data_IF_462695263123
#
_entry.id   IF_462695263123
#
_cell.length_a   1.000
_cell.length_b   1.000
_cell.length_c   1.000
_cell.angle_alpha   90.00
_cell.angle_beta   90.00
_cell.angle_gamma   90.00
#
_symmetry.space_group_name_H-M   'P 1'
#
loop_
_entity.id
_entity.type
_entity.pdbx_description
1 polymer ?
#
# COMPACT_ATOMS: atom_id res chain seq x y z
N UNK A 1 24.02 10.88 -8.74
CA UNK A 1 23.88 10.99 -9.82
C UNK A 1 23.16 9.07 -9.15
N UNK A 2 21.99 9.23 -8.31
CA UNK A 2 21.58 7.76 -8.06
C UNK A 2 20.43 7.03 -9.51
N UNK A 3 21.09 6.75 -10.58
CA UNK A 3 20.48 5.11 -11.35
C UNK A 3 20.02 4.37 -9.97
N UNK A 4 18.62 4.29 -9.21
CA UNK A 4 18.15 2.84 -8.65
C UNK A 4 16.55 2.92 -9.37
N UNK A 5 16.51 2.92 -10.64
CA UNK A 5 15.32 2.61 -11.51
C UNK A 5 15.82 1.33 -12.24
N UNK A 6 16.42 0.08 -12.45
CA UNK A 6 16.48 -0.28 -12.96
C UNK A 6 15.73 -1.54 -12.81
N UNK A 7 14.32 -2.20 -13.23
CA UNK A 7 13.57 -2.91 -13.15
C UNK A 7 13.83 -4.48 -11.92
N UNK A 8 13.41 -4.33 -11.31
CA UNK A 8 14.11 -5.94 -10.16
C UNK A 8 13.06 -7.10 -10.83
N UNK A 9 13.09 -7.87 -11.94
CA UNK A 9 13.13 -8.52 -12.76
C UNK A 9 12.21 -9.52 -12.07
N UNK A 10 12.39 -10.17 -10.90
CA UNK A 10 11.77 -10.76 -9.74
C UNK A 10 12.12 -10.61 -8.68
N UNK A 11 10.84 -11.81 -7.75
CA UNK A 11 11.17 -11.66 -6.50
C UNK A 11 12.65 -12.08 -5.68
N UNK A 12 13.61 -12.64 -6.39
CA UNK A 12 14.82 -12.14 -5.78
C UNK A 12 15.45 -10.64 -5.81
N UNK A 13 15.74 -10.26 -6.93
CA UNK A 13 15.94 -8.80 -7.14
C UNK A 13 14.97 -7.92 -5.90
N UNK A 14 13.76 -8.33 -5.66
CA UNK A 14 12.48 -7.28 -5.14
C UNK A 14 13.70 -7.43 -3.32
N UNK A 15 13.32 -8.42 -3.15
CA UNK A 15 13.93 -8.94 -2.33
C UNK A 15 15.63 -8.37 -1.59
N UNK A 16 16.34 -8.25 -2.08
CA UNK A 16 17.44 -8.12 -2.62
C UNK A 16 17.25 -6.10 -2.40
N UNK A 17 16.63 -5.83 -2.78
CA UNK A 17 16.54 -4.05 -2.94
C UNK A 17 16.16 -3.89 -1.29
N UNK A 18 15.11 -4.30 -0.94
CA UNK A 18 14.32 -3.94 0.50
C UNK A 18 15.60 -4.42 1.28
N UNK A 19 16.39 -5.63 1.06
CA UNK A 19 17.67 -6.08 2.16
C UNK A 19 18.11 -4.97 2.47
N UNK A 20 18.98 -4.15 0.98
CA UNK A 20 19.86 -3.28 0.98
C UNK A 20 19.56 -2.17 1.22
N UNK A 21 18.50 -1.50 0.93
CA UNK A 21 18.17 -0.19 1.41
C UNK A 21 16.73 -0.01 1.72
N UNK A 22 16.02 -1.00 2.57
CA UNK A 22 14.90 -0.74 3.36
C UNK A 22 13.81 -0.17 2.64
N UNK A 23 14.10 -0.44 0.79
CA UNK A 23 12.79 -0.34 0.08
C UNK A 23 13.27 -1.08 -1.22
N UNK A 24 12.12 -0.82 -1.90
CA UNK A 24 12.02 -1.44 -2.98
C UNK A 24 10.99 -0.31 -4.24
N UNK A 25 11.41 0.25 -5.14
CA UNK A 25 10.19 0.84 -6.28
C UNK A 25 10.53 -0.37 -7.29
N UNK A 26 9.31 -0.92 -7.77
CA UNK A 26 8.70 -2.24 -8.66
C UNK A 26 7.90 -1.62 -10.05
N UNK A 27 8.40 -1.71 -10.83
CA UNK A 27 7.59 -1.32 -11.91
C UNK A 27 6.59 -2.35 -12.59
N UNK A 28 5.53 -2.22 -13.36
CA UNK A 28 4.15 -2.48 -13.50
C UNK A 28 4.37 -4.56 -14.17
N UNK A 29 5.18 -4.22 -15.30
CA UNK A 29 5.98 -5.21 -15.46
C UNK A 29 6.32 -6.08 -14.77
N UNK A 30 7.07 -5.87 -13.88
CA UNK A 30 8.18 -6.93 -13.14
C UNK A 30 7.02 -7.51 -12.13
N UNK A 31 6.85 -6.20 -11.03
CA UNK A 31 5.53 -6.67 -10.36
C UNK A 31 4.58 -7.59 -10.61
N UNK A 32 3.88 -7.48 -11.99
CA UNK A 32 3.45 -8.55 -12.92
C UNK A 32 4.21 -10.00 -12.74
N UNK A 33 5.63 -10.16 -13.46
CA UNK A 33 5.92 -11.36 -13.50
C UNK A 33 6.05 -11.88 -11.96
N UNK A 34 6.51 -10.84 -11.03
CA UNK A 34 7.19 -11.30 -9.43
C UNK A 34 5.20 -11.92 -8.92
N UNK A 35 4.19 -11.45 -9.76
CA UNK A 35 2.71 -12.18 -8.94
C UNK A 35 2.43 -13.05 -9.71
N UNK A 36 2.83 -13.47 -10.93
CA UNK A 36 2.39 -14.45 -11.64
C UNK A 36 3.08 -15.92 -11.15
N UNK A 37 4.18 -15.73 -10.71
CA UNK A 37 4.83 -16.50 -9.73
C UNK A 37 3.94 -17.17 -8.64
N UNK A 38 3.05 -16.63 -7.91
CA UNK A 38 2.41 -17.41 -6.84
C UNK A 38 0.92 -17.42 -7.39
N UNK A 39 0.20 -16.65 -8.22
CA UNK A 39 -1.62 -16.77 -8.33
C UNK A 39 -1.41 -16.23 -9.89
N UNK A 40 -2.69 -16.19 -10.32
CA UNK A 40 -3.48 -15.53 -11.19
C UNK A 40 -3.96 -14.15 -11.08
N UNK A 41 -3.75 -13.19 -11.86
CA UNK A 41 -4.74 -11.76 -11.66
C UNK A 41 -5.86 -11.92 -12.49
N UNK A 42 -6.50 -13.08 -12.77
CA UNK A 42 -8.03 -13.15 -13.67
C UNK A 42 -9.14 -12.67 -13.56
N UNK A 43 -9.15 -12.23 -12.26
CA UNK A 43 -10.40 -11.31 -11.73
C UNK A 43 -10.41 -9.73 -11.44
N UNK A 44 -9.01 -9.11 -12.54
CA UNK A 44 -8.07 -7.89 -12.21
C UNK A 44 -9.45 -6.82 -12.41
N UNK A 45 -9.65 -6.85 -13.93
CA UNK A 45 -10.87 -6.18 -13.71
C UNK A 45 -12.05 -6.26 -12.71
N UNK A 46 -12.41 -6.64 -11.90
CA UNK A 46 -13.27 -6.76 -11.07
C UNK A 46 -12.75 -6.12 -9.62
N UNK A 47 -11.59 -6.62 -9.95
CA UNK A 47 -10.78 -6.12 -8.68
C UNK A 47 -10.03 -4.63 -8.51
N UNK A 48 -9.81 -4.38 -9.18
CA UNK A 48 -9.39 -2.80 -9.49
C UNK A 48 -10.91 -1.96 -9.56
N UNK A 49 -12.35 -2.30 -10.51
CA UNK A 49 -13.48 -1.77 -10.45
C UNK A 49 -14.02 -1.67 -9.39
N UNK A 50 -13.59 -2.71 -8.08
CA UNK A 50 -14.33 -2.30 -6.97
C UNK A 50 -13.42 -1.18 -5.63
N UNK A 51 -12.78 -0.32 -6.51
CA UNK A 51 -12.69 1.50 -6.29
C UNK A 51 -13.77 2.19 -5.68
N UNK A 52 -14.34 1.44 -6.91
CA UNK A 52 -15.74 3.05 -7.74
C UNK A 52 -16.61 2.16 -6.44
N UNK A 53 -16.41 1.18 -5.62
CA UNK A 53 -17.51 1.42 -4.30
C UNK A 53 -16.89 1.58 -2.47
N UNK A 54 -16.57 2.58 -2.65
CA UNK A 54 -15.39 2.68 -1.38
C UNK A 54 -16.53 3.74 -0.46
N UNK A 55 -16.38 3.71 0.60
CA UNK A 55 -17.28 4.84 1.64
C UNK A 55 -16.04 5.82 1.82
N UNK A 56 -16.30 7.06 1.92
CA UNK A 56 -15.70 8.16 2.51
C UNK A 56 -15.27 8.00 3.80
N UNK A 57 -13.37 8.82 3.94
CA UNK A 57 -13.46 8.22 5.29
C UNK A 57 -13.74 9.33 6.03
N UNK A 58 -14.62 9.04 7.30
CA UNK A 58 -15.10 9.47 8.25
C UNK A 58 -14.28 10.28 9.79
N UNK A 59 -12.76 9.86 9.71
CA UNK A 59 -12.50 9.82 10.24
C UNK A 59 -10.93 10.65 10.02
N UNK A 60 -11.03 11.70 9.09
CA UNK A 60 -9.71 12.65 8.73
C UNK A 60 -9.99 13.71 9.93
N UNK A 61 -9.24 13.71 10.53
CA UNK A 61 -8.86 14.67 11.20
C UNK A 61 -9.14 15.92 11.24
N UNK A 62 -8.01 16.40 9.72
CA UNK A 62 -8.05 17.36 9.12
C UNK A 62 -8.75 17.95 8.35
N UNK A 63 -10.12 17.22 8.63
CA UNK A 63 -11.80 17.42 8.01
C UNK A 63 -11.63 17.76 6.69
N UNK A 64 -10.72 16.41 6.10
CA UNK A 64 -10.73 16.39 4.36
C UNK A 64 -11.91 15.07 4.21
N UNK A 65 -12.06 15.19 3.02
CA UNK A 65 -12.99 14.62 2.68
C UNK A 65 -13.04 13.55 1.26
N UNK A 66 -11.34 14.02 0.96
CA UNK A 66 -10.90 13.54 -0.28
C UNK A 66 -10.49 12.16 -0.33
N UNK A 67 -10.68 11.54 0.72
CA UNK A 67 -10.06 9.86 1.19
C UNK A 67 -11.04 9.14 1.34
N UNK A 68 -11.34 7.76 0.47
CA UNK A 68 -12.47 6.46 0.12
C UNK A 68 -11.42 5.62 0.60
N UNK A 69 -12.38 4.55 1.62
CA UNK A 69 -11.58 3.35 1.46
C UNK A 69 -12.41 2.54 2.24
N UNK A 70 -11.95 1.30 2.16
CA UNK A 70 -12.12 -0.09 2.69
C UNK A 70 -11.25 -1.05 3.50
N UNK A 71 -11.59 -1.77 4.12
CA UNK A 71 -10.07 -2.50 5.39
C UNK A 71 -10.84 -4.14 5.33
N UNK A 72 -9.46 -4.78 5.54
CA UNK A 72 -9.72 -6.21 6.01
C UNK A 72 -8.38 -6.66 6.62
N UNK A 73 -8.55 -7.59 6.97
CA UNK A 73 -7.87 -8.39 7.81
C UNK A 73 -7.52 -9.94 7.62
N UNK A 74 -6.67 -10.20 7.56
CA UNK A 74 -5.88 -11.45 7.36
C UNK A 74 -4.75 -12.10 9.00
N UNK A 75 -4.57 -13.54 8.81
CA UNK A 75 -3.64 -13.73 9.14
C UNK A 75 -2.55 -14.80 8.60
N UNK A 76 -1.69 -15.19 8.53
CA UNK A 76 -0.44 -15.45 7.65
C UNK A 76 0.10 -16.53 8.52
N UNK A 77 0.61 -17.43 8.35
CA UNK A 77 1.86 -18.49 8.87
C UNK A 77 3.13 -18.39 8.15
N UNK A 78 4.42 -18.76 7.69
CA UNK A 78 5.53 -18.88 6.94
C UNK A 78 4.94 -19.69 5.83
N UNK A 79 4.08 -20.49 5.95
CA UNK A 79 3.56 -21.51 4.94
C UNK A 79 1.81 -21.75 5.37
N UNK A 80 1.07 -22.14 4.16
CA UNK A 80 -0.16 -22.79 4.82
C UNK A 80 -1.28 -21.67 4.08
N UNK A 81 -2.25 -21.77 4.64
CA UNK A 81 -3.22 -21.05 4.18
C UNK A 81 -3.24 -19.65 4.78
N UNK A 82 -3.42 -18.69 3.98
CA UNK A 82 -4.15 -17.15 4.73
C UNK A 82 -5.18 -17.07 5.25
N UNK A 83 -5.47 -17.01 6.18
CA UNK A 83 -6.65 -16.84 6.69
C UNK A 83 -7.66 -15.61 6.74
N UNK A 84 -8.45 -15.33 6.28
CA UNK A 84 -8.99 -14.25 6.85
C UNK A 84 -9.95 -14.21 8.29
N UNK A 85 -9.56 -13.08 8.69
CA UNK A 85 -9.85 -12.75 9.93
C UNK A 85 -11.42 -12.35 10.41
N UNK A 86 -11.89 -11.85 11.41
CA UNK A 86 -13.04 -11.16 11.49
C UNK A 86 -12.92 -9.60 11.14
N UNK A 87 -13.77 -9.11 10.95
CA UNK A 87 -13.89 -7.49 10.80
C UNK A 87 -13.67 -7.10 12.42
N UNK A 88 -12.43 -6.32 12.22
CA UNK A 88 -12.19 -5.70 13.38
C UNK A 88 -11.61 -4.19 13.09
N UNK A 89 -11.59 -2.65 14.10
CA UNK A 89 -10.80 -1.80 13.66
C UNK A 89 -9.75 -1.51 13.78
N UNK A 90 -9.18 -0.91 12.44
CA UNK A 90 -7.79 -0.57 12.37
C UNK A 90 -7.54 0.62 13.25
N UNK A 91 -6.37 0.29 14.36
CA UNK A 91 -5.90 1.18 15.56
C UNK A 91 -4.42 1.70 15.48
N UNK A 92 -3.96 2.86 15.17
CA UNK A 92 -2.36 2.96 15.38
C UNK A 92 -2.38 4.14 16.43
N UNK A 93 -1.19 3.74 17.10
CA UNK A 93 -0.72 4.41 17.83
C UNK A 93 -0.51 6.12 17.73
N UNK A 94 -0.66 6.81 18.72
CA UNK A 94 -0.20 8.57 18.21
C UNK A 94 1.37 8.79 17.97
N UNK A 95 2.12 7.97 17.99
CA UNK A 95 3.75 7.93 17.71
C UNK A 95 4.01 7.56 16.25
N UNK A 96 2.74 6.69 15.70
CA UNK A 96 2.79 6.27 14.19
C UNK A 96 2.01 6.98 13.28
N UNK A 97 0.77 7.58 13.81
CA UNK A 97 -0.48 8.74 13.37
C UNK A 97 -0.71 9.64 13.80
N UNK A 98 0.10 10.77 13.68
CA UNK A 98 -0.19 12.04 14.30
C UNK A 98 -1.47 12.68 14.54
N UNK A 99 -1.75 12.40 12.61
CA UNK A 99 -3.16 12.54 12.61
C UNK A 99 -4.29 11.99 13.24
N UNK A 100 -4.59 10.81 13.05
CA UNK A 100 -5.65 10.02 13.17
C UNK A 100 -5.51 8.97 14.21
N UNK A 101 -4.33 8.92 15.07
CA UNK A 101 -3.81 7.34 15.82
C UNK A 101 -4.60 7.90 17.61
N UNK A 102 -4.83 6.69 17.92
CA UNK A 102 -5.10 6.93 19.02
C UNK A 102 -6.64 6.32 19.71
N UNK A 103 -7.41 6.19 18.31
CA UNK A 103 -8.67 5.86 18.12
C UNK A 103 -8.80 4.58 17.53
N UNK A 104 -9.53 3.87 17.96
CA UNK A 104 -10.23 2.54 16.82
C UNK A 104 -11.14 3.06 15.67
N UNK A 105 -10.65 2.47 14.31
CA UNK A 105 -11.46 3.52 13.49
C UNK A 105 -11.77 2.16 12.66
N UNK A 106 -13.70 2.04 13.13
CA UNK A 106 -14.12 0.77 11.93
C UNK A 106 -14.78 1.52 10.48
N UNK A 107 -13.77 1.18 9.79
CA UNK A 107 -14.06 1.05 8.44
C UNK A 107 -15.03 0.25 7.59
N UNK A 108 -15.66 -0.18 6.47
CA UNK A 108 -16.56 -0.78 5.45
C UNK A 108 -15.33 -1.74 5.60
N UNK A 109 -15.70 -2.90 5.19
CA UNK A 109 -14.99 -3.98 4.80
C UNK A 109 -14.99 -4.15 3.15
N UNK A 110 -13.60 -4.77 2.82
CA UNK A 110 -13.81 -5.11 2.09
C UNK A 110 -14.38 -6.23 1.79
N UNK A 111 -14.96 -6.31 0.45
CA UNK A 111 -15.84 -7.62 0.30
C UNK A 111 -15.68 -8.55 0.52
N UNK A 112 -16.31 -9.37 0.16
CA UNK A 112 -16.01 -11.13 0.30
C UNK A 112 -15.17 -11.68 -1.24
N UNK A 113 -16.28 -11.29 -2.05
CA UNK A 113 -15.74 -11.53 -3.39
C UNK A 113 -14.50 -10.97 -3.33
N UNK A 114 -14.05 -9.61 -3.32
CA UNK A 114 -12.72 -8.90 -3.66
C UNK A 114 -11.67 -9.36 -2.75
N UNK A 115 -11.92 -9.94 -1.55
CA UNK A 115 -11.08 -10.32 -0.30
C UNK A 115 -10.30 -11.82 -0.70
N UNK A 116 -11.49 -12.58 -1.36
CA UNK A 116 -11.02 -14.19 -1.76
C UNK A 116 -10.92 -13.97 -3.13
N UNK A 117 -10.79 -12.80 -4.22
CA UNK A 117 -10.24 -12.77 -5.56
C UNK A 117 -8.89 -13.38 -5.57
N UNK A 118 -8.51 -14.22 -6.81
CA UNK A 118 -7.67 -14.74 -7.12
C UNK A 118 -6.39 -13.23 -6.83
N UNK A 119 -6.90 -12.33 -7.26
CA UNK A 119 -5.97 -11.04 -6.98
C UNK A 119 -5.67 -10.93 -5.91
N UNK A 120 -6.46 -10.70 -5.08
CA UNK A 120 -6.23 -10.55 -3.39
C UNK A 120 -5.21 -11.10 -3.34
N UNK A 121 -5.44 -12.64 -3.32
CA UNK A 121 -4.95 -13.79 -2.81
C UNK A 121 -3.58 -13.94 -3.50
N UNK A 122 -3.16 -13.69 -4.33
CA UNK A 122 -1.75 -13.92 -5.02
C UNK A 122 -1.01 -12.29 -4.77
N UNK A 123 -1.52 -11.21 -4.52
CA UNK A 123 -1.20 -10.45 -3.84
C UNK A 123 -0.75 -10.60 -2.46
N UNK A 124 -1.32 -10.84 -1.32
CA UNK A 124 -1.07 -11.52 -0.32
C UNK A 124 0.20 -12.57 -0.06
N UNK A 125 -0.23 -13.54 -1.23
CA UNK A 125 0.75 -14.81 -1.10
C UNK A 125 2.28 -14.15 -1.31
N UNK A 126 2.24 -13.07 -2.34
CA UNK A 126 3.68 -12.55 -2.99
C UNK A 126 4.48 -12.22 -2.01
N UNK A 127 3.77 -11.08 -1.38
CA UNK A 127 3.89 -10.16 0.19
C UNK A 127 4.70 -11.33 0.99
N UNK A 128 3.98 -12.28 1.59
CA UNK A 128 4.03 -13.57 2.65
C UNK A 128 5.47 -14.04 2.04
N UNK A 129 5.80 -14.65 1.03
CA UNK A 129 7.00 -15.08 0.09
C UNK A 129 8.13 -14.13 0.58
N UNK A 130 7.92 -12.82 0.20
CA UNK A 130 9.05 -11.86 0.24
C UNK A 130 9.28 -11.53 1.76
N UNK A 131 8.26 -11.13 2.54
CA UNK A 131 8.79 -10.41 4.17
C UNK A 131 9.38 -11.96 4.63
N UNK A 132 8.54 -13.17 4.61
CA UNK A 132 9.01 -14.18 5.15
C UNK A 132 10.42 -14.48 5.12
N UNK A 133 10.91 -14.12 3.78
CA UNK A 133 12.12 -14.74 3.81
C UNK A 133 13.28 -13.58 4.10
N UNK A 134 12.26 -12.43 4.15
CA UNK A 134 13.73 -11.14 5.28
C UNK A 134 13.43 -11.02 6.30
N UNK A 135 12.37 -11.60 7.10
CA UNK A 135 11.79 -12.42 8.79
C UNK A 135 12.43 -13.56 8.48
N UNK A 136 13.37 -14.65 8.48
CA UNK A 136 13.38 -16.07 8.56
C UNK A 136 12.65 -16.32 9.95
N UNK A 137 13.17 -15.54 11.20
CA UNK A 137 12.65 -15.53 12.28
C UNK A 137 11.13 -15.79 12.74
N UNK A 138 10.19 -14.97 11.91
CA UNK A 138 9.03 -14.83 11.87
C UNK A 138 8.39 -15.87 11.62
N UNK A 139 7.11 -16.37 12.34
CA UNK A 139 6.33 -17.73 12.60
C UNK A 139 4.94 -17.38 11.93
N UNK A 140 4.58 -15.92 12.36
CA UNK A 140 2.82 -15.84 12.08
C UNK A 140 3.22 -14.39 11.61
N UNK A 141 1.70 -13.77 10.91
CA UNK A 141 1.69 -12.67 10.44
C UNK A 141 -0.07 -12.10 10.65
N UNK A 142 0.36 -10.69 10.96
CA UNK A 142 -1.14 -10.26 10.92
C UNK A 142 -0.49 -9.37 9.93
N UNK A 143 -1.86 -9.57 9.25
CA UNK A 143 -1.87 -8.65 7.84
C UNK A 143 -2.93 -8.13 7.70
N UNK A 144 -2.49 -7.01 7.36
CA UNK A 144 -3.45 -5.20 6.91
C UNK A 144 -4.13 -5.43 5.82
N UNK A 145 -4.90 -5.01 4.46
CA UNK A 145 -4.87 -4.51 3.56
C UNK A 145 -5.89 -3.40 3.84
N UNK A 146 -5.94 -1.89 3.11
CA UNK A 146 -6.61 -1.22 2.98
C UNK A 146 -6.59 -0.64 1.19
N UNK A 147 -8.03 -0.70 0.91
CA UNK A 147 -8.18 0.01 -0.24
C UNK A 147 -8.27 1.56 -0.34
N UNK A 148 -7.49 2.67 -0.86
CA UNK A 148 -7.73 3.96 -0.32
C UNK A 148 -7.96 4.13 -1.98
N UNK A 149 -8.92 5.15 -2.18
CA UNK A 149 -9.30 6.49 -3.00
C UNK A 149 -8.89 7.44 -2.63
N UNK A 150 -7.60 8.36 -3.27
CA UNK A 150 -7.49 9.72 -2.85
C UNK A 150 -8.07 10.32 -4.28
N UNK A 151 -8.93 11.39 -3.85
CA UNK A 151 -9.71 12.29 -4.80
C UNK A 151 -8.94 13.61 -5.01
N UNK A 152 -8.88 14.43 -5.75
CA UNK A 152 -8.55 15.64 -6.28
C UNK A 152 -9.28 16.37 -6.75
N UNK A 153 -9.41 17.65 -6.49
CA UNK A 153 -10.91 18.81 -6.62
C UNK A 153 -10.26 20.14 -7.11
N UNK A 154 -11.37 20.72 -7.53
CA UNK A 154 -10.42 22.07 -7.87
C UNK A 154 -10.93 23.03 -6.69
N UNK A 155 -9.89 23.14 -6.01
CA UNK A 155 -9.44 24.49 -4.74
C UNK A 155 -9.38 22.85 -3.34
N UNK A 156 -9.59 21.92 -4.25
CA UNK A 156 -9.11 20.68 -2.67
C UNK A 156 -8.12 19.88 -3.21
N UNK A 157 -7.09 19.97 -2.66
CA UNK A 157 -5.79 18.87 -3.08
C UNK A 157 -6.00 17.20 -2.43
N UNK A 158 -6.24 16.48 -3.22
CA UNK A 158 -6.06 15.29 -2.58
C UNK A 158 -4.39 15.01 -1.61
N UNK A 159 -4.61 14.44 -0.34
CA UNK A 159 -3.24 14.09 0.40
C UNK A 159 -3.70 12.46 0.31
N UNK A 160 -2.77 11.73 -0.24
CA UNK A 160 -2.24 10.17 0.37
C UNK A 160 -1.65 10.00 1.60
N UNK A 161 -0.72 10.74 2.20
CA UNK A 161 -0.73 10.94 3.55
C UNK A 161 -0.21 12.67 3.71
N UNK A 162 -1.59 12.43 4.58
CA UNK A 162 -1.67 13.70 5.23
C UNK A 162 -1.28 14.42 6.24
N UNK A 163 -0.28 13.68 7.06
CA UNK A 163 0.60 13.87 7.93
C UNK A 163 2.00 14.01 7.35
N UNK A 164 2.25 13.88 6.29
CA UNK A 164 3.79 13.58 5.69
C UNK A 164 4.34 12.44 5.88
N UNK A 165 5.73 12.82 5.92
CA UNK A 165 6.24 11.74 5.98
C UNK A 165 6.31 10.97 6.70
N UNK A 166 6.26 9.74 6.80
CA UNK A 166 5.37 8.67 8.06
C UNK A 166 6.32 7.25 8.07
N UNK A 167 5.87 6.38 8.75
CA UNK A 167 6.15 4.99 9.30
C UNK A 167 4.35 4.44 9.87
N UNK A 168 4.14 3.69 8.89
CA UNK A 168 3.23 3.02 9.59
C UNK A 168 3.07 2.03 11.21
N UNK A 169 3.90 2.04 11.17
CA UNK A 169 4.27 0.94 13.35
C UNK A 169 3.92 -0.63 12.74
N UNK A 170 4.40 -1.15 11.62
CA UNK A 170 4.68 -2.64 11.03
C UNK A 170 5.93 -2.95 10.87
N UNK A 171 6.16 -4.16 10.37
CA UNK A 171 7.37 -4.45 10.04
C UNK A 171 7.78 -4.11 8.76
N UNK A 172 6.28 -4.70 7.51
CA UNK A 172 6.66 -4.49 6.23
C UNK A 172 5.26 -3.38 5.65
N UNK A 173 5.63 -3.11 4.56
CA UNK A 173 4.31 -3.03 3.88
C UNK A 173 4.81 -3.06 2.38
N UNK A 174 3.58 -2.94 1.69
CA UNK A 174 3.32 -2.75 -0.14
C UNK A 174 2.33 -1.68 -0.44
N UNK A 175 3.16 -0.79 -0.73
CA UNK A 175 1.95 0.31 -1.79
C UNK A 175 1.75 0.07 -3.35
N UNK A 176 0.77 -0.40 -4.01
CA UNK A 176 0.58 -0.92 -5.01
C UNK A 176 -0.49 0.12 -5.71
N UNK A 177 -0.39 0.63 -6.90
CA UNK A 177 -0.95 1.54 -7.91
C UNK A 177 -1.73 0.41 -8.52
N UNK A 178 -3.44 0.74 -8.22
CA UNK A 178 -4.21 -0.01 -8.73
C UNK A 178 -4.96 1.05 -9.81
N UNK A 179 -4.91 2.38 -9.77
CA UNK A 179 -5.12 2.92 -11.30
C UNK A 179 -4.79 4.45 -10.62
N UNK A 180 -5.01 5.46 -11.79
CA UNK A 180 -4.64 6.34 -11.36
C UNK A 180 -5.65 7.39 -12.78
N UNK A 181 -5.87 8.49 -12.64
CA UNK A 181 -6.69 9.54 -13.22
C UNK A 181 -6.69 11.03 -13.27
N UNK A 182 -6.23 11.52 -14.09
CA UNK A 182 -6.39 13.34 -14.04
C UNK A 182 -5.79 13.82 -13.23
N UNK A 183 -4.22 13.24 -12.61
CA UNK A 183 -4.22 13.65 -11.55
C UNK A 183 -2.00 14.41 -11.81
N UNK A 184 -1.66 15.16 -11.74
CA UNK A 184 -0.37 15.47 -11.21
C UNK A 184 -0.03 15.02 -10.18
N UNK A 185 1.55 15.00 -10.28
CA UNK A 185 2.37 14.58 -8.42
C UNK A 185 1.70 13.12 -8.43
N UNK A 186 2.14 13.22 -6.49
CA UNK A 186 1.74 12.10 -6.45
C UNK A 186 3.17 11.21 -6.38
N UNK A 187 4.09 11.26 -6.30
CA UNK A 187 5.50 11.57 -6.02
C UNK A 187 5.46 10.44 -4.41
N UNK A 188 6.06 9.80 -4.50
CA UNK A 188 6.31 8.88 -3.19
C UNK A 188 7.58 9.21 -3.29
N UNK A 189 8.45 9.58 -2.26
CA UNK A 189 9.78 9.93 -1.60
C UNK A 189 9.90 8.89 0.10
N UNK A 190 11.10 8.39 -0.15
CA UNK A 190 11.62 7.65 0.53
C UNK A 190 12.91 7.94 1.44
N UNK A 191 13.04 8.27 3.18
CA UNK A 191 14.02 8.14 3.67
C UNK A 191 14.31 7.61 4.26
N UNK A 192 15.84 7.71 5.25
CA UNK A 192 16.43 6.93 6.34
C UNK A 192 15.74 7.37 7.49
N UNK A 193 16.49 7.00 8.62
CA UNK A 193 16.22 7.33 9.98
C UNK A 193 16.43 8.72 10.43
N UNK A 194 17.93 9.28 9.88
CA UNK A 194 18.03 10.56 9.68
C UNK A 194 17.32 11.33 8.90
N UNK A 195 16.48 10.98 7.81
CA UNK A 195 15.14 11.74 6.87
C UNK A 195 16.28 11.86 5.70
N UNK A 196 17.30 11.53 5.49
CA UNK A 196 18.06 11.92 4.40
C UNK A 196 17.56 10.72 3.64
N UNK A 197 17.10 11.69 2.25
CA UNK A 197 16.32 10.77 1.04
C UNK A 197 17.41 9.57 0.44
N UNK A 198 16.24 8.47 0.61
CA UNK A 198 16.87 7.29 -0.19
C UNK A 198 16.42 7.53 -2.09
N UNK A 199 15.16 7.67 -2.35
CA UNK A 199 14.48 7.64 -3.27
C UNK A 199 13.34 8.54 -3.60
N UNK A 200 13.33 9.11 -4.91
CA UNK A 200 11.98 9.22 -5.14
C UNK A 200 11.56 9.25 -6.64
N UNK A 201 10.08 8.62 -6.52
CA UNK A 201 9.53 8.06 -7.73
C UNK A 201 8.03 8.48 -8.04
N UNK A 202 7.67 7.77 -8.95
CA UNK A 202 6.27 8.57 -8.92
C UNK A 202 5.47 7.20 -9.33
N UNK A 203 4.40 6.36 -9.10
CA UNK A 203 3.77 5.26 -9.56
C UNK A 203 2.80 5.76 -10.41
N UNK A 204 3.05 5.44 -12.00
CA UNK A 204 2.04 6.06 -12.69
C UNK A 204 1.32 4.86 -13.47
N UNK A 205 1.89 3.39 -13.54
CA UNK A 205 0.91 2.60 -14.12
C UNK A 205 0.24 1.34 -13.34
N UNK A 206 -0.69 0.68 -13.58
CA UNK A 206 -1.44 -0.19 -12.87
C UNK A 206 -0.30 -1.23 -12.43
N UNK A 207 -0.23 -1.82 -11.23
CA UNK A 207 0.97 -2.37 -10.78
C UNK A 207 2.33 -2.13 -10.22
N UNK A 208 2.36 -0.69 -10.51
CA UNK A 208 4.04 -0.24 -10.09
C UNK A 208 3.62 0.03 -8.48
N UNK A 209 4.42 -0.87 -7.91
CA UNK A 209 4.94 -1.04 -6.49
C UNK A 209 5.85 -0.32 -5.47
N UNK A 210 5.77 -0.01 -4.27
CA UNK A 210 6.89 0.80 -3.67
C UNK A 210 6.47 -0.72 -2.37
N UNK A 211 7.28 -1.46 -2.33
CA UNK A 211 7.51 -2.15 -1.04
C UNK A 211 8.51 -1.39 0.22
N UNK A 212 8.60 -1.22 1.38
CA UNK A 212 9.18 -0.93 2.65
C UNK A 212 9.21 -1.65 3.74
N UNK A 213 10.69 -2.18 4.04
CA UNK A 213 10.78 -1.97 5.61
C UNK A 213 10.61 -1.10 6.29
N UNK A 214 9.88 -1.34 7.15
CA UNK A 214 8.80 0.20 8.13
C UNK A 214 9.80 0.37 8.92
N UNK A 215 10.55 -0.63 9.77
CA UNK A 215 11.70 -0.12 10.65
C UNK A 215 12.87 0.76 10.01
N UNK A 216 12.86 0.59 9.31
CA UNK A 216 14.18 1.36 8.49
C UNK A 216 14.47 2.30 7.30
N UNK A 217 12.48 2.49 7.16
CA UNK A 217 12.48 3.56 6.19
C UNK A 217 11.17 4.57 6.52
N UNK A 218 11.33 6.15 6.49
CA UNK A 218 10.05 6.64 6.42
C UNK A 218 9.56 6.85 5.32
N UNK A 219 8.65 7.02 4.64
CA UNK A 219 7.88 7.08 3.18
C UNK A 219 6.56 8.43 3.65
N UNK A 220 6.73 9.12 2.60
CA UNK A 220 5.64 9.65 2.46
C UNK A 220 5.24 10.19 0.57
N UNK A 221 3.87 10.60 0.67
CA UNK A 221 3.52 10.39 -0.92
C UNK A 221 2.99 12.50 -0.71
N UNK A 222 3.53 12.73 -2.27
CA UNK A 222 3.16 14.04 -2.01
C UNK A 222 1.49 14.49 -2.80
N UNK A 223 1.27 15.97 -2.19
CA UNK A 223 -0.61 15.89 -2.68
C UNK A 223 -0.37 15.71 -4.20
N UNK A 224 -2.03 15.10 -4.28
CA UNK A 224 -2.45 15.64 -5.63
C UNK A 224 -3.51 16.17 -6.30
N UNK A 225 -3.17 16.50 -7.64
CA UNK A 225 -3.89 17.75 -7.87
C UNK A 225 -4.60 17.55 -9.07
N UNK A 226 -6.05 17.90 -9.95
CA UNK A 226 -6.45 17.64 -11.26
C UNK A 226 -5.50 18.19 -12.53
N UNK A 227 -4.88 16.94 -13.43
CA UNK A 227 -4.50 17.69 -14.74
C UNK A 227 -5.75 18.75 -15.20
N UNK A 228 -6.96 17.96 -15.33
CA UNK A 228 -8.37 19.05 -16.21
C UNK A 228 -8.82 19.23 -14.55
N UNK A 229 -9.23 20.17 -14.19
CA UNK A 229 -10.35 20.58 -13.01
C UNK A 229 -12.19 20.07 -13.32
N UNK A 230 -12.20 19.64 -14.42
CA UNK A 230 -13.69 19.77 -15.10
C UNK A 230 -13.41 17.55 -14.76
N UNK A 231 -13.23 17.24 -14.55
CA UNK A 231 -12.69 15.54 -14.70
C UNK A 231 -12.97 15.23 -13.00
N UNK A 232 -13.07 14.15 -13.11
CA UNK A 232 -12.75 13.36 -11.88
C UNK A 232 -11.32 13.13 -12.58
N UNK A 233 -10.92 13.20 -10.50
CA UNK A 233 -9.07 12.75 -10.49
C UNK A 233 -9.19 12.10 -9.25
N UNK A 234 -8.37 11.04 -9.23
CA UNK A 234 -8.16 10.37 -8.34
C UNK A 234 -6.90 9.56 -8.49
N UNK A 235 -6.20 8.67 -7.61
CA UNK A 235 -5.19 7.86 -7.04
C UNK A 235 -6.34 6.88 -6.22
N UNK A 236 -5.59 5.51 -6.73
CA UNK A 236 -6.24 4.31 -6.17
C UNK A 236 -5.18 3.49 -5.69
N UNK A 237 -4.67 2.85 -4.43
CA UNK A 237 -3.78 1.94 -4.33
C UNK A 237 -4.42 0.79 -3.79
N UNK A 238 -3.46 -0.12 -3.06
CA UNK A 238 -3.94 -1.00 -1.88
C UNK A 238 -2.65 -1.19 -1.43
N UNK A 239 -2.68 -0.76 -0.07
CA UNK A 239 -1.83 -0.66 0.69
C UNK A 239 -2.35 -2.48 1.85
N UNK A 240 -0.84 -2.69 1.51
CA UNK A 240 -0.84 -4.41 2.15
C UNK A 240 0.00 -4.26 3.68
N UNK A 241 -0.02 -4.27 4.58
CA UNK A 241 1.24 -4.28 5.94
C UNK A 241 1.04 -5.83 6.79
N UNK A 242 2.20 -6.17 6.91
CA UNK A 242 2.61 -7.08 7.76
C UNK A 242 3.21 -7.06 8.78
N UNK A 243 3.03 -7.49 9.66
CA UNK A 243 3.10 -6.84 11.19
C UNK A 243 3.03 -8.37 11.91
N UNK A 244 4.49 -8.71 12.48
CA UNK A 244 4.72 -9.78 13.46
C UNK A 244 4.12 -9.94 14.71
N UNK A 245 3.70 -11.40 14.81
CA UNK A 245 2.84 -11.86 15.72
C UNK A 245 3.40 -12.87 16.45
N UNK A 246 3.38 -12.90 17.83
CA UNK A 246 4.08 -14.06 18.88
C UNK A 246 3.48 -15.28 18.73
#
# INVERSE_FOLDING_TARGET
MSEIGTGLQNATGIRDGIARAGYAFVEASDMRNALARFGTLADWPAFADSWNDLEVDTYMADGGRYRRRRFGVWAAGRQGPILRGPHQPHYQTLDYNHLNGGIERWFKPITEEIGDGASMRTILECCRALFSRLAPETTRWHVEAHQFRIEARQGEHGKPTPEGMHRDGVDYVLVLLVNRRNIQSGTTTVHDLDKRTLGSFTLTDPLDSALVDDARCYHGVTPVEPENPAQPAYRDVLVVTFRKTA
#
